data_IF_376664793045
#
_entry.id   IF_376664793045
#
_cell.length_a   1.000
_cell.length_b   1.000
_cell.length_c   1.000
_cell.angle_alpha   90.00
_cell.angle_beta   90.00
_cell.angle_gamma   90.00
#
_symmetry.space_group_name_H-M   'P 1'
#
loop_
_entity.id
_entity.type
_entity.pdbx_description
1 polymer ?
#
# COMPACT_ATOMS: atom_id res chain seq x y z
N UNK A 1 1.97 -18.84 4.11
CA UNK A 1 2.22 -17.83 4.52
C UNK A 1 3.10 -17.23 2.99
N UNK A 2 2.83 -16.36 1.76
CA UNK A 2 3.35 -15.81 1.46
C UNK A 2 4.13 -14.70 1.12
N UNK A 3 5.63 -14.63 1.00
CA UNK A 3 6.25 -13.56 0.99
C UNK A 3 6.44 -12.73 -0.46
N UNK A 4 5.85 -11.92 -0.35
CA UNK A 4 5.88 -10.78 -1.77
C UNK A 4 7.48 -10.29 -1.56
N UNK A 5 7.58 -10.30 -2.61
CA UNK A 5 9.31 -9.55 -3.45
C UNK A 5 8.88 -8.49 -2.84
N UNK A 6 9.90 -7.53 -2.64
CA UNK A 6 9.94 -5.92 -3.04
C UNK A 6 10.68 -5.67 -4.18
N UNK A 7 9.79 -5.62 -5.05
CA UNK A 7 10.50 -5.24 -6.38
C UNK A 7 10.82 -3.69 -6.93
N UNK A 8 11.50 -3.28 -7.57
CA UNK A 8 12.07 -2.29 -8.42
C UNK A 8 10.48 -2.13 -9.16
N UNK A 9 9.55 -2.67 -9.42
CA UNK A 9 8.48 -1.75 -10.37
C UNK A 9 7.63 -2.22 -8.46
N UNK A 10 7.41 -2.78 -7.54
CA UNK A 10 6.41 -2.17 -6.58
C UNK A 10 7.01 -1.16 -5.94
N UNK A 11 8.09 -1.04 -6.32
CA UNK A 11 9.01 0.27 -5.12
C UNK A 11 8.74 1.69 -6.42
N UNK A 12 8.08 1.92 -7.37
CA UNK A 12 7.58 2.62 -8.57
C UNK A 12 6.45 2.95 -8.29
N UNK A 13 5.47 2.10 -8.13
CA UNK A 13 4.34 2.03 -8.07
C UNK A 13 3.92 2.63 -6.59
N UNK A 14 4.87 2.52 -5.46
CA UNK A 14 4.69 3.28 -4.30
C UNK A 14 4.99 4.26 -4.37
N UNK A 15 6.30 4.57 -5.00
CA UNK A 15 6.16 5.99 -5.21
C UNK A 15 5.42 7.10 -5.92
N UNK A 16 4.97 6.43 -6.79
CA UNK A 16 3.50 6.86 -7.07
C UNK A 16 2.26 7.20 -6.59
N UNK A 17 1.95 6.23 -5.26
CA UNK A 17 1.26 6.70 -4.36
C UNK A 17 1.41 7.60 -3.77
N UNK A 18 2.69 7.52 -3.20
CA UNK A 18 2.90 8.88 -2.07
C UNK A 18 3.00 10.46 -2.99
N UNK A 19 3.43 9.95 -4.37
CA UNK A 19 3.39 11.26 -5.00
C UNK A 19 1.56 11.62 -5.60
N UNK A 20 0.43 11.17 -5.71
CA UNK A 20 -0.60 10.99 -5.57
C UNK A 20 -1.58 11.56 -4.42
N UNK A 21 -0.89 11.27 -3.13
CA UNK A 21 -1.28 11.18 -1.53
C UNK A 21 -0.67 12.49 -1.59
N UNK A 22 0.20 13.16 -2.40
CA UNK A 22 1.15 14.44 -1.77
C UNK A 22 1.51 14.14 -0.32
N UNK A 23 1.95 12.85 -0.53
CA UNK A 23 3.21 12.38 0.88
C UNK A 23 4.16 12.08 0.60
N UNK A 24 4.99 12.46 1.64
CA UNK A 24 6.82 12.06 1.70
C UNK A 24 7.64 11.46 2.58
N UNK A 25 8.76 11.29 1.97
CA UNK A 25 9.59 10.94 3.10
C UNK A 25 9.77 9.31 4.40
N UNK A 26 10.29 8.95 4.92
CA UNK A 26 10.80 7.85 5.54
C UNK A 26 9.15 7.19 6.22
N UNK A 27 8.30 8.12 6.80
CA UNK A 27 7.11 7.87 7.79
C UNK A 27 5.76 6.97 6.88
N UNK A 28 5.88 7.49 5.53
CA UNK A 28 4.85 6.49 4.91
C UNK A 28 5.33 5.55 3.63
N UNK A 29 7.24 5.47 3.34
CA UNK A 29 7.80 4.48 3.28
C UNK A 29 7.27 2.81 2.67
N UNK A 30 6.77 2.85 4.10
CA UNK A 30 6.90 1.35 4.75
C UNK A 30 4.95 0.85 4.14
N UNK A 31 4.25 1.75 4.49
CA UNK A 31 2.79 1.95 4.00
C UNK A 31 2.47 1.66 2.50
N UNK A 32 3.10 2.59 1.90
CA UNK A 32 3.15 2.77 0.32
C UNK A 32 3.68 2.03 -0.06
N UNK A 33 4.79 0.92 0.19
CA UNK A 33 5.34 0.06 -0.55
C UNK A 33 4.41 -1.32 -0.02
N UNK A 34 3.31 -1.66 0.65
CA UNK A 34 2.63 -2.69 1.27
C UNK A 34 1.20 -2.28 0.36
N UNK A 35 1.09 -0.93 0.41
CA UNK A 35 -0.25 -0.53 -0.77
C UNK A 35 -0.17 -0.76 -2.06
N UNK A 36 1.11 -1.05 -2.71
CA UNK A 36 1.80 -1.21 -4.04
C UNK A 36 2.00 -2.03 -3.76
N UNK A 37 2.33 -2.94 -2.90
CA UNK A 37 2.30 -4.84 -3.06
C UNK A 37 0.91 -5.65 -2.87
N UNK A 38 0.01 -4.89 -2.10
CA UNK A 38 -1.51 -5.15 -2.34
C UNK A 38 -2.14 -5.11 -3.51
N UNK A 39 -2.79 -3.62 -4.18
CA UNK A 39 -2.88 -3.49 -5.40
C UNK A 39 -2.03 -4.18 -6.74
N UNK A 40 -0.77 -4.82 -6.33
CA UNK A 40 -0.19 -5.71 -7.71
C UNK A 40 -1.35 -7.27 -7.64
N UNK A 41 -1.57 -7.49 -6.40
CA UNK A 41 -2.62 -9.08 -6.12
C UNK A 41 -3.52 -8.71 -7.37
N UNK A 42 -3.85 -10.07 -7.65
CA UNK A 42 -5.11 -10.37 -8.65
C UNK A 42 -6.90 -10.24 -7.67
N UNK A 43 -7.71 -9.29 -7.83
CA UNK A 43 -8.93 -8.11 -6.99
C UNK A 43 -9.72 -9.39 -6.48
N UNK A 44 -10.48 -9.22 -5.35
CA UNK A 44 -10.66 -7.58 -4.39
C UNK A 44 -9.65 -8.19 -3.86
N UNK A 45 -9.04 -7.63 -3.17
CA UNK A 45 -8.04 -7.46 -1.98
C UNK A 45 -8.11 -6.62 -0.91
N UNK A 46 -8.14 -7.24 0.26
CA UNK A 46 -7.78 -7.12 1.95
C UNK A 46 -6.95 -6.55 2.23
N UNK A 47 -6.77 -5.34 3.05
CA UNK A 47 -5.78 -5.64 4.12
C UNK A 47 -5.85 -5.08 5.58
N UNK A 48 -5.12 -6.43 6.57
CA UNK A 48 -5.87 -6.41 8.14
C UNK A 48 -4.30 -5.15 8.30
N UNK A 49 -5.01 -4.61 9.29
CA UNK A 49 -3.94 -3.15 10.21
C UNK A 49 -4.61 -2.71 11.31
N UNK A 50 -3.40 -2.60 12.61
CA UNK A 50 -3.58 -1.69 13.35
C UNK A 50 -3.82 -0.37 13.27
N UNK A 51 -3.70 -0.13 12.32
CA UNK A 51 -3.38 1.23 11.92
C UNK A 51 -3.66 1.59 10.35
N UNK A 52 -4.99 1.71 9.84
CA UNK A 52 -5.46 1.59 8.80
C UNK A 52 -5.37 3.19 7.72
N UNK A 53 -4.82 4.61 8.48
CA UNK A 53 -5.35 5.62 8.26
C UNK A 53 -4.46 6.12 7.00
N UNK A 54 -3.50 5.54 7.53
CA UNK A 54 -2.27 6.11 6.16
C UNK A 54 -2.48 4.93 4.81
N UNK A 55 -2.81 3.80 5.26
CA UNK A 55 -2.99 2.62 4.08
C UNK A 55 -4.37 2.77 3.42
N UNK A 56 -5.25 3.56 4.10
CA UNK A 56 -6.52 3.62 3.37
C UNK A 56 -6.68 5.10 2.88
N UNK A 57 -5.65 5.74 2.71
CA UNK A 57 -5.48 6.99 2.20
C UNK A 57 -4.57 6.73 1.03
N UNK A 58 -3.15 5.96 0.79
CA UNK A 58 -2.61 5.61 -0.20
C UNK A 58 -3.50 3.99 -1.27
N UNK A 59 -4.69 3.29 -0.52
CA UNK A 59 -4.95 2.61 -1.67
C UNK A 59 -6.11 3.01 -2.14
N UNK A 60 -6.97 4.25 -1.73
CA UNK A 60 -8.28 4.62 -1.77
C UNK A 60 -9.31 3.23 -1.90
N UNK A 61 -10.24 3.54 -3.15
CA UNK A 61 -11.21 2.47 -3.45
C UNK A 61 -10.68 1.10 -3.64
N UNK A 62 -9.12 1.21 -3.93
CA UNK A 62 -8.99 -0.24 -4.79
C UNK A 62 -8.42 -1.35 -3.73
N UNK A 63 -8.84 -1.16 -2.60
CA UNK A 63 -9.18 -1.66 -1.30
C UNK A 63 -9.81 -1.97 -0.36
N UNK A 64 -9.85 -3.18 0.70
CA UNK A 64 -10.57 -2.74 1.90
C UNK A 64 -9.49 -3.07 2.85
N UNK A 65 -9.95 -2.05 3.55
CA UNK A 65 -9.06 -1.85 4.69
C UNK A 65 -9.75 -2.13 6.09
N UNK A 66 -9.45 -3.18 7.10
CA UNK A 66 -9.89 -3.99 8.17
C UNK A 66 -8.92 -3.76 9.13
N UNK A 67 -9.40 -2.72 10.30
CA UNK A 67 -8.97 -2.66 11.68
C UNK A 67 -8.73 -3.87 12.17
N UNK A 68 -7.50 -4.76 12.91
CA UNK A 68 -7.80 -5.70 13.88
C UNK A 68 -7.06 -4.99 15.01
#
# INVERSE_FOLDING_TARGET
MVIAPVTAEIARHAAGLLADAGLHGHKYAIDAMLSATALAAPGPVTVLTSDPDDIANLCGRSATIIKI
#
